data_IF_458432707167
#
_entry.id   IF_458432707167
#
_cell.length_a   1.000
_cell.length_b   1.000
_cell.length_c   1.000
_cell.angle_alpha   90.00
_cell.angle_beta   90.00
_cell.angle_gamma   90.00
#
_symmetry.space_group_name_H-M   'P 1'
#
loop_
_entity.id
_entity.type
_entity.pdbx_description
1 polymer ?
#
# COMPACT_ATOMS: atom_id res chain seq x y z
N UNK A 1 -16.51 -16.49 -10.29
CA UNK A 1 -15.95 -16.27 -8.75
C UNK A 1 -15.63 -14.90 -8.44
N UNK A 2 -16.21 -14.72 -7.64
CA UNK A 2 -16.40 -13.15 -7.35
C UNK A 2 -15.05 -12.80 -6.30
N UNK A 3 -14.54 -11.61 -7.07
CA UNK A 3 -12.83 -11.23 -7.15
C UNK A 3 -12.56 -10.66 -5.14
N UNK A 4 -11.45 -11.47 -4.89
CA UNK A 4 -10.94 -11.50 -3.58
C UNK A 4 -10.26 -10.58 -3.51
N UNK A 5 -10.22 -9.18 -3.06
CA UNK A 5 -9.30 -8.05 -3.37
C UNK A 5 -8.72 -7.72 -1.84
N UNK A 6 -7.14 -8.04 -1.70
CA UNK A 6 -6.64 -8.24 -0.61
C UNK A 6 -5.63 -6.81 -0.65
N UNK A 7 -6.18 -5.94 0.64
CA UNK A 7 -4.91 -4.54 0.62
C UNK A 7 -3.72 -5.38 1.95
N UNK A 8 -2.59 -5.62 1.02
CA UNK A 8 -0.86 -5.65 2.12
C UNK A 8 -0.48 -3.83 2.49
N UNK A 9 -0.92 -3.58 4.03
CA UNK A 9 -0.41 -2.40 4.27
C UNK A 9 0.55 -2.53 5.44
N UNK A 10 1.70 -1.53 4.47
CA UNK A 10 3.37 -1.65 5.66
C UNK A 10 3.75 -0.20 5.22
N UNK A 11 4.52 0.16 6.61
CA UNK A 11 5.78 1.08 6.16
C UNK A 11 7.27 0.21 5.94
N UNK A 12 7.74 1.26 5.26
CA UNK A 12 9.19 0.82 4.66
C UNK A 12 10.04 -0.54 5.56
N UNK A 13 10.90 -0.63 4.94
CA UNK A 13 11.54 -2.45 5.62
C UNK A 13 10.84 -3.36 6.19
N UNK A 14 9.62 -3.64 5.73
CA UNK A 14 8.78 -4.73 6.31
C UNK A 14 9.45 -5.83 4.97
N UNK A 15 8.38 -7.05 5.22
CA UNK A 15 8.71 -8.32 4.16
C UNK A 15 7.66 -7.74 3.37
N UNK A 16 7.00 -6.76 2.81
CA UNK A 16 5.76 -6.82 1.61
C UNK A 16 6.10 -7.29 0.18
N UNK A 17 7.98 -6.99 0.27
CA UNK A 17 8.57 -7.24 -1.58
C UNK A 17 8.17 -8.82 -1.39
N UNK A 18 8.64 -9.54 -0.65
CA UNK A 18 8.94 -10.81 -0.41
C UNK A 18 7.23 -11.73 -0.36
N UNK A 19 6.29 -10.57 -0.06
CA UNK A 19 5.09 -11.44 0.05
C UNK A 19 4.37 -11.43 -1.02
N UNK A 20 4.45 -10.07 -1.69
CA UNK A 20 4.45 -9.65 -2.88
C UNK A 20 4.57 -10.99 -3.93
N UNK A 21 6.08 -11.05 -4.01
CA UNK A 21 6.52 -12.08 -4.87
C UNK A 21 6.05 -13.45 -4.50
N UNK A 22 5.81 -13.74 -3.25
CA UNK A 22 4.82 -14.89 -2.93
C UNK A 22 3.59 -15.12 -3.59
N UNK A 23 2.67 -14.21 -3.46
CA UNK A 23 1.33 -14.29 -3.78
C UNK A 23 1.87 -13.66 -5.55
N UNK A 24 2.35 -13.39 -6.45
CA UNK A 24 2.68 -13.32 -7.78
C UNK A 24 3.15 -14.88 -8.22
N UNK A 25 3.45 -15.41 -7.40
CA UNK A 25 3.76 -17.00 -8.20
C UNK A 25 2.38 -17.98 -7.96
N UNK A 26 1.24 -17.52 -7.50
CA UNK A 26 0.02 -18.11 -8.03
C UNK A 26 -0.40 -17.78 -9.10
N UNK A 27 -0.84 -18.84 -9.91
CA UNK A 27 -1.87 -18.82 -11.10
C UNK A 27 -3.14 -18.61 -11.01
N UNK A 28 -3.28 -18.35 -9.89
CA UNK A 28 -5.17 -17.92 -9.32
C UNK A 28 -4.82 -16.55 -9.14
N UNK A 29 -3.71 -15.47 -9.11
CA UNK A 29 -3.37 -14.08 -8.49
C UNK A 29 -2.96 -13.19 -9.25
N UNK A 30 -3.38 -11.58 -9.21
CA UNK A 30 -3.39 -10.62 -9.89
C UNK A 30 -2.35 -9.98 -9.03
N UNK A 31 -0.99 -9.47 -9.06
CA UNK A 31 -0.39 -8.55 -7.64
C UNK A 31 -0.28 -6.82 -8.57
N UNK A 32 -0.15 -6.15 -7.77
CA UNK A 32 -0.08 -4.66 -7.91
C UNK A 32 0.53 -4.65 -6.87
N UNK A 33 1.78 -3.46 -7.33
CA UNK A 33 3.03 -2.96 -6.45
C UNK A 33 3.11 -1.32 -6.14
N UNK A 34 2.94 -0.86 -4.81
CA UNK A 34 2.64 0.11 -4.37
C UNK A 34 1.70 1.17 -5.56
N UNK A 35 0.74 0.83 -5.91
CA UNK A 35 -0.19 1.14 -6.86
C UNK A 35 -0.20 3.07 -6.54
N UNK A 36 -0.34 3.66 -5.36
CA UNK A 36 -0.07 5.06 -5.08
C UNK A 36 0.99 6.13 -5.27
N UNK A 37 1.71 5.12 -5.44
CA UNK A 37 3.13 5.80 -5.26
C UNK A 37 3.80 7.20 -6.14
N UNK A 38 2.92 6.88 -7.49
CA UNK A 38 3.08 7.99 -8.60
C UNK A 38 2.57 8.81 -7.97
N UNK A 39 1.05 9.06 -7.69
CA UNK A 39 0.24 10.07 -6.87
C UNK A 39 1.13 10.94 -5.50
N UNK A 40 1.27 9.92 -4.30
CA UNK A 40 2.00 10.68 -3.54
C UNK A 40 3.25 11.36 -3.92
N UNK A 41 4.16 10.90 -5.20
CA UNK A 41 5.41 11.73 -5.64
C UNK A 41 4.99 13.17 -6.43
N UNK A 42 3.64 12.68 -7.06
CA UNK A 42 3.05 13.83 -7.21
C UNK A 42 2.54 15.19 -6.29
N UNK A 43 1.75 14.66 -5.08
CA UNK A 43 0.98 15.48 -4.26
C UNK A 43 2.89 15.96 -3.31
N UNK A 44 3.35 14.98 -3.26
CA UNK A 44 4.55 15.36 -1.95
C UNK A 44 5.76 16.35 -2.47
N UNK A 45 5.76 16.33 -3.83
CA UNK A 45 6.85 17.01 -5.00
C UNK A 45 8.14 16.50 -4.84
N UNK A 46 8.31 14.89 -4.23
CA UNK A 46 9.56 14.30 -4.17
C UNK A 46 10.08 13.68 -5.19
N UNK A 47 11.23 14.04 -5.56
CA UNK A 47 12.20 13.78 -6.95
C UNK A 47 13.04 12.43 -6.53
N UNK A 48 12.00 11.46 -6.12
CA UNK A 48 12.87 10.07 -5.76
C UNK A 48 13.55 9.60 -7.20
N UNK A 49 14.91 8.42 -7.34
CA UNK A 49 14.94 8.01 -8.39
C UNK A 49 13.98 7.32 -9.58
N UNK A 50 13.80 7.98 -10.75
CA UNK A 50 12.35 7.44 -11.39
C UNK A 50 11.16 8.18 -12.15
N UNK A 51 11.47 9.62 -10.65
CA UNK A 51 10.14 9.70 -10.21
C UNK A 51 8.90 10.13 -11.41
N UNK A 52 9.66 10.90 -12.45
CA UNK A 52 8.74 10.92 -14.18
C UNK A 52 7.97 9.73 -14.35
N UNK A 53 8.93 8.99 -14.56
CA UNK A 53 8.87 7.56 -15.28
C UNK A 53 7.56 7.19 -14.39
N UNK A 54 7.74 6.81 -12.74
CA UNK A 54 6.86 5.86 -12.04
C UNK A 54 5.39 6.52 -12.05
N UNK A 55 5.84 8.29 -12.01
CA UNK A 55 4.11 9.13 -12.30
C UNK A 55 3.79 8.93 -13.56
N UNK A 56 4.64 8.72 -14.57
CA UNK A 56 3.91 8.01 -16.09
C UNK A 56 3.32 7.37 -16.20
N UNK A 57 4.00 5.77 -15.42
CA UNK A 57 3.46 4.99 -15.32
C UNK A 57 1.86 4.45 -14.51
N UNK A 58 2.63 4.91 -13.24
CA UNK A 58 0.99 4.66 -12.58
C UNK A 58 0.14 6.06 -12.81
N UNK A 59 0.16 7.44 -12.84
CA UNK A 59 -0.48 7.81 -12.75
C UNK A 59 -0.52 8.85 -11.62
N UNK A 60 -1.26 10.18 -11.65
CA UNK A 60 -0.81 11.08 -10.57
C UNK A 60 -2.43 11.27 -9.73
N UNK A 61 -3.40 11.17 -10.12
CA UNK A 61 -4.93 11.02 -9.65
C UNK A 61 -5.21 9.61 -8.97
N UNK A 62 -4.61 9.91 -7.46
CA UNK A 62 -5.54 8.54 -6.72
C UNK A 62 -6.66 8.30 -6.72
N UNK A 63 -7.83 9.19 -6.75
CA UNK A 63 -9.15 8.90 -6.71
C UNK A 63 -9.08 7.73 -8.13
N UNK A 64 -8.46 8.55 -9.49
CA UNK A 64 -8.36 7.25 -10.12
C UNK A 64 -7.88 5.58 -9.94
N UNK A 65 -6.74 5.94 -10.09
CA UNK A 65 -6.18 4.83 -9.23
C UNK A 65 -7.00 3.77 -8.06
N UNK A 66 -7.45 4.80 -7.51
CA UNK A 66 -8.34 3.69 -6.20
C UNK A 66 -9.68 3.16 -6.71
N UNK A 67 -10.19 3.75 -7.82
CA UNK A 67 -11.32 3.33 -8.52
C UNK A 67 -10.96 2.22 -9.58
N UNK A 68 -9.57 1.76 -9.87
CA UNK A 68 -9.02 0.95 -10.46
C UNK A 68 -9.28 0.03 -9.66
N UNK A 69 -8.32 0.18 -8.49
CA UNK A 69 -7.82 -0.63 -7.73
C UNK A 69 -9.40 -1.63 -7.08
N UNK A 70 -10.59 -1.16 -6.66
CA UNK A 70 -11.46 -1.72 -6.13
C UNK A 70 -12.80 -2.11 -7.32
N UNK A 71 -12.49 -1.81 -8.57
CA UNK A 71 -13.61 -1.82 -9.72
C UNK A 71 -13.02 -3.04 -10.84
N UNK A 72 -11.77 -2.69 -10.87
CA UNK A 72 -11.63 -3.46 -12.72
C UNK A 72 -11.38 -4.88 -12.24
N UNK A 73 -11.74 -5.46 -12.95
CA UNK A 73 -12.14 -6.81 -13.38
C UNK A 73 -10.37 -7.69 -13.88
N UNK A 74 -10.59 -8.80 -13.22
CA UNK A 74 -9.16 -9.57 -13.36
C UNK A 74 -9.31 -10.51 -14.67
N UNK A 75 -7.84 -10.76 -15.13
CA UNK A 75 -7.76 -11.51 -16.39
C UNK A 75 -8.81 -12.59 -16.12
N UNK A 76 -9.30 -13.86 -16.81
CA UNK A 76 -9.40 -15.08 -17.05
C UNK A 76 -8.61 -16.31 -15.95
N UNK A 77 -9.26 -16.65 -15.61
CA UNK A 77 -8.23 -17.69 -14.44
C UNK A 77 -7.71 -16.85 -12.87
N UNK A 78 -7.89 -15.94 -12.83
CA UNK A 78 -7.24 -15.16 -11.81
C UNK A 78 -8.80 -14.48 -10.80
N UNK A 79 -8.77 -14.64 -9.46
CA UNK A 79 -9.50 -14.60 -8.65
C UNK A 79 -9.12 -13.70 -7.41
N UNK A 80 -7.79 -13.73 -6.96
CA UNK A 80 -7.75 -12.96 -6.10
C UNK A 80 -6.45 -11.37 -6.55
N UNK A 81 -6.96 -10.62 -6.10
CA UNK A 81 -6.11 -9.39 -6.66
C UNK A 81 -5.13 -8.61 -5.35
N UNK A 82 -4.08 -8.99 -5.51
CA UNK A 82 -2.94 -8.73 -4.42
C UNK A 82 -2.57 -7.18 -4.39
N UNK A 83 -2.64 -6.60 -3.22
CA UNK A 83 -2.15 -5.27 -3.62
C UNK A 83 -1.17 -4.45 -2.85
N UNK A 84 0.21 -4.27 -3.15
CA UNK A 84 1.20 -4.10 -2.04
C UNK A 84 1.20 -2.67 -1.88
N UNK A 85 0.59 -1.93 -0.48
CA UNK A 85 0.41 -0.80 -0.28
C UNK A 85 1.31 -0.30 0.90
N UNK A 86 2.17 0.69 0.44
CA UNK A 86 2.77 1.78 1.50
C UNK A 86 1.88 2.77 2.22
N UNK A 87 1.76 2.57 3.52
CA UNK A 87 0.73 4.09 3.96
C UNK A 87 1.37 5.36 4.04
N UNK A 88 2.54 5.14 3.60
CA UNK A 88 3.12 6.85 3.72
C UNK A 88 2.71 7.26 1.89
N UNK A 89 2.49 6.07 1.31
CA UNK A 89 1.55 7.14 0.05
C UNK A 89 0.27 7.27 0.22
N UNK A 90 -0.79 6.83 1.35
CA UNK A 90 -1.85 7.86 1.63
C UNK A 90 -1.30 9.03 1.93
N UNK A 91 -1.82 10.68 0.70
CA UNK A 91 -2.00 11.56 1.37
C UNK A 91 -3.16 11.87 2.85
N UNK A 92 -2.58 12.96 3.54
CA UNK A 92 -3.57 13.34 4.69
C UNK A 92 -4.47 13.19 4.11
N UNK A 93 -5.67 13.96 3.39
CA UNK A 93 -6.42 14.85 3.09
C UNK A 93 -7.09 13.23 1.91
N UNK A 94 -6.62 12.35 1.97
CA UNK A 94 -6.92 11.34 1.07
C UNK A 94 -7.99 10.78 1.32
N UNK A 95 -9.13 10.21 0.99
CA UNK A 95 -10.82 9.38 2.04
C UNK A 95 -10.58 8.33 2.14
N UNK A 96 -10.65 7.94 2.54
CA UNK A 96 -10.44 6.18 3.33
C UNK A 96 -11.16 5.41 3.07
N UNK A 97 -12.37 5.56 2.79
CA UNK A 97 -14.10 4.84 2.90
C UNK A 97 -13.49 3.54 1.45
N UNK A 98 -12.84 4.04 0.92
CA UNK A 98 -12.71 2.71 -0.11
C UNK A 98 -11.85 0.77 0.53
N UNK A 99 -11.26 1.64 1.28
CA UNK A 99 -10.44 0.27 2.24
C UNK A 99 -11.62 -0.66 3.20
N UNK A 100 -13.07 -0.06 3.13
CA UNK A 100 -14.02 -1.12 3.23
C UNK A 100 -14.32 -2.06 2.73
N UNK A 101 -14.01 -1.68 1.09
CA UNK A 101 -14.43 -2.79 0.09
C UNK A 101 -13.07 -3.85 -0.25
N UNK A 102 -11.87 -4.16 0.89
CA UNK A 102 -11.16 -4.48 0.86
C UNK A 102 -11.04 -5.15 2.13
N UNK A 103 -10.26 -6.41 1.79
CA UNK A 103 -9.61 -7.31 3.03
C UNK A 103 -8.44 -6.55 3.35
N UNK A 104 -7.88 -6.10 4.62
CA UNK A 104 -6.94 -5.60 5.08
C UNK A 104 -6.61 -6.14 6.12
N UNK A 105 -4.41 -5.88 5.64
CA UNK A 105 -4.15 -7.12 6.13
C UNK A 105 -2.65 -6.03 6.80
N UNK A 106 -2.41 -5.84 8.17
CA UNK A 106 -0.65 -4.74 7.82
C UNK A 106 0.27 -5.73 8.45
N UNK A 107 1.50 -5.52 7.72
CA UNK A 107 2.31 -6.26 7.99
C UNK A 107 3.30 -5.23 8.70
N UNK A 108 3.28 -5.42 10.33
CA UNK A 108 4.26 -5.01 11.29
C UNK A 108 5.54 -5.78 11.57
N UNK A 109 6.45 -4.62 11.80
CA UNK A 109 7.78 -5.15 12.68
C UNK A 109 8.64 -4.21 13.59
N UNK A 110 8.61 -5.34 14.59
CA UNK A 110 9.57 -4.12 15.34
C UNK A 110 10.18 -2.98 15.28
N UNK A 111 9.62 -1.35 15.77
CA UNK A 111 10.54 -0.83 14.97
C UNK A 111 11.76 -0.43 15.44
N UNK A 112 12.49 -0.87 16.17
CA UNK A 112 13.44 -0.86 16.82
C UNK A 112 14.15 -1.68 15.50
N UNK A 113 14.06 -2.49 14.53
CA UNK A 113 14.48 -3.28 13.65
C UNK A 113 14.30 -2.55 12.42
N UNK A 114 13.06 -2.05 12.09
CA UNK A 114 13.05 -0.86 11.33
C UNK A 114 14.08 0.41 10.97
N UNK A 115 14.31 1.20 12.07
CA UNK A 115 14.93 2.33 12.51
C UNK A 115 16.20 1.87 12.23
N UNK A 116 16.63 0.44 12.67
CA UNK A 116 18.36 0.25 12.43
C UNK A 116 18.74 -0.66 11.03
N UNK A 117 17.67 -0.83 10.35
CA UNK A 117 18.20 -1.15 8.96
C UNK A 117 17.56 0.17 8.13
N UNK A 118 16.87 1.35 8.68
CA UNK A 118 16.39 2.52 7.53
C UNK A 118 17.51 3.47 7.90
N UNK A 119 18.09 4.17 8.87
CA UNK A 119 19.40 4.95 9.39
C UNK A 119 20.44 4.46 8.57
N UNK A 120 20.87 3.38 7.92
CA UNK A 120 21.92 2.57 7.51
C UNK A 120 21.57 3.41 5.88
N UNK A 121 20.80 3.86 5.66
CA UNK A 121 20.44 4.68 4.21
C UNK A 121 19.94 6.23 3.98
N UNK A 122 19.78 6.45 5.41
CA UNK A 122 19.21 7.60 5.44
C UNK A 122 19.96 8.66 6.77
N UNK A 123 19.86 9.61 6.66
CA UNK A 123 20.51 10.68 7.72
C UNK A 123 19.44 10.93 8.67
N UNK A 124 18.38 10.90 8.30
CA UNK A 124 17.60 12.05 9.13
C UNK A 124 16.11 11.12 8.66
N UNK A 125 15.91 10.55 10.47
CA UNK A 125 14.20 9.71 9.76
C UNK A 125 13.24 10.12 10.89
N UNK A 126 12.35 10.58 10.46
CA UNK A 126 10.88 11.05 11.49
C UNK A 126 9.91 9.25 11.42
N UNK A 127 9.12 9.50 12.17
CA UNK A 127 8.06 8.49 12.15
C UNK A 127 7.54 8.90 10.89
N UNK A 128 7.14 9.77 10.69
CA UNK A 128 5.96 10.17 8.74
C UNK A 128 7.01 9.28 7.75
N UNK A 129 7.99 9.33 7.93
CA UNK A 129 9.39 8.77 6.86
C UNK A 129 8.93 6.98 6.94
N UNK A 130 8.53 6.82 8.42
CA UNK A 130 8.40 5.28 8.67
C UNK A 130 7.12 4.89 8.48
N UNK A 131 6.41 5.77 8.24
CA UNK A 131 4.61 5.89 7.97
C UNK A 131 4.10 4.95 9.34
N UNK A 132 4.61 5.33 10.46
CA UNK A 132 3.69 4.92 11.74
C UNK A 132 2.47 5.76 12.12
N UNK A 133 2.67 6.83 11.73
CA UNK A 133 1.41 7.73 12.09
C UNK A 133 0.04 7.75 10.85
N UNK A 134 0.38 7.13 10.02
CA UNK A 134 -0.61 7.13 8.54
C UNK A 134 -1.04 5.32 9.26
N UNK A 135 -0.21 4.76 9.04
CA UNK A 135 0.13 3.00 9.73
C UNK A 135 -1.46 3.48 10.61
N UNK A 136 -1.09 3.61 12.14
CA UNK A 136 -2.18 3.93 13.03
C UNK A 136 -3.00 4.62 12.93
N UNK A 137 -3.18 5.80 12.32
CA UNK A 137 -4.93 6.42 10.80
C UNK A 137 -5.51 5.45 10.37
N UNK A 138 -4.73 4.65 9.71
CA UNK A 138 -5.78 3.72 8.94
C UNK A 138 -6.28 2.45 9.33
N UNK A 139 -5.61 2.26 10.14
CA UNK A 139 -5.25 0.45 11.51
C UNK A 139 -6.82 1.11 12.37
N UNK A 140 -6.84 2.71 12.72
CA UNK A 140 -8.14 2.80 13.32
C UNK A 140 -9.32 3.05 12.87
N UNK A 141 -9.62 3.43 11.90
CA UNK A 141 -10.01 4.15 10.61
C UNK A 141 -10.76 2.32 9.98
N UNK A 142 -10.32 1.54 9.68
CA UNK A 142 -10.29 0.33 9.23
C UNK A 142 -10.96 -0.38 10.51
N UNK A 143 -10.69 -0.58 11.68
CA UNK A 143 -11.12 -1.08 13.30
C UNK A 143 -12.47 -0.51 13.25
N UNK A 144 -12.56 0.76 13.28
CA UNK A 144 -13.66 1.49 13.50
C UNK A 144 -14.98 1.78 12.41
N UNK A 145 -14.41 1.47 11.11
CA UNK A 145 -15.70 1.26 9.93
C UNK A 145 -15.84 -0.10 9.34
N UNK A 146 -14.71 -1.24 9.98
CA UNK A 146 -15.15 -2.61 8.99
C UNK A 146 -15.45 -3.30 10.14
N UNK A 147 -16.51 -4.31 9.68
CA UNK A 147 -17.18 -5.38 10.44
C UNK A 147 -16.08 -6.55 11.54
N UNK A 148 -14.84 -6.19 11.02
CA UNK A 148 -13.85 -6.96 11.64
C UNK A 148 -12.45 -6.15 11.60
N UNK A 149 -11.75 -6.48 12.72
CA UNK A 149 -10.68 -5.85 13.08
C UNK A 149 -9.70 -6.56 12.00
N UNK A 150 -8.82 -5.31 11.39
CA UNK A 150 -7.66 -5.43 10.29
C UNK A 150 -6.85 -6.71 10.88
N UNK A 151 -6.23 -7.96 10.08
CA UNK A 151 -5.22 -8.75 10.77
C UNK A 151 -3.60 -7.99 10.24
N UNK A 152 -2.76 -8.25 11.24
CA UNK A 152 -1.58 -7.79 11.84
C UNK A 152 -0.73 -9.30 11.92
#
# INVERSE_FOLDING_TARGET
MKTIRVAMWSGPRNISTAMMRAWGNRSDTQVIDEPLYGSYLYQSGKKHPMYKEIMHAQGTDATKIISHLITDKLPPGKHIYYQKHMCHHLGDDLYLDWVTQLNNIFLIRDPRYVLASYIKKHKQVTAKDLAYPQQLKLFNYIRDKCAYPPMV
#
